data_IF_763340970602
#
_entry.id   IF_763340970602
#
_cell.length_a   1.000
_cell.length_b   1.000
_cell.length_c   1.000
_cell.angle_alpha   90.00
_cell.angle_beta   90.00
_cell.angle_gamma   90.00
#
_symmetry.space_group_name_H-M   'P 1'
#
loop_
_entity.id
_entity.type
_entity.pdbx_description
1 polymer ?
#
# COMPACT_ATOMS: atom_id res chain seq x y z
N UNK A 1 18.44 0.96 15.84
CA UNK A 1 17.12 1.45 16.09
C UNK A 1 16.18 -0.07 16.56
N UNK A 2 14.78 0.21 16.61
CA UNK A 2 13.91 -0.97 16.34
C UNK A 2 12.95 -0.74 15.32
N UNK A 3 12.90 -1.68 14.65
CA UNK A 3 11.92 -1.69 13.34
C UNK A 3 10.40 -0.14 13.44
N UNK A 4 9.91 -0.55 14.57
CA UNK A 4 9.18 0.04 14.86
C UNK A 4 9.58 1.94 14.68
N UNK A 5 10.59 1.96 15.69
CA UNK A 5 11.35 3.62 15.66
C UNK A 5 11.80 4.03 14.22
N UNK A 6 12.59 3.21 13.33
CA UNK A 6 12.95 3.36 12.43
C UNK A 6 11.85 3.65 11.25
N UNK A 7 10.87 2.55 10.83
CA UNK A 7 9.67 2.84 10.17
C UNK A 7 9.31 4.50 10.59
N UNK A 8 8.56 4.32 12.58
CA UNK A 8 8.12 6.10 12.17
C UNK A 8 9.37 7.13 11.87
N UNK A 9 10.33 7.19 11.87
CA UNK A 9 11.10 8.25 11.93
C UNK A 9 11.45 8.18 10.31
N UNK A 10 11.47 7.51 9.48
CA UNK A 10 11.62 7.38 7.90
C UNK A 10 10.59 8.10 7.64
N UNK A 11 9.23 7.57 8.21
CA UNK A 11 7.83 8.01 7.85
C UNK A 11 7.84 9.68 7.63
N UNK A 12 8.07 9.85 9.20
CA UNK A 12 8.48 11.58 9.59
C UNK A 12 8.99 12.49 8.42
N UNK A 13 10.29 11.84 8.43
CA UNK A 13 11.23 12.22 6.92
C UNK A 13 10.60 12.07 5.68
N UNK A 14 9.49 11.39 5.48
CA UNK A 14 9.15 11.30 4.11
C UNK A 14 8.13 12.40 4.03
N UNK A 15 7.50 12.54 4.94
CA UNK A 15 6.32 13.54 4.96
C UNK A 15 6.49 15.07 4.95
N UNK A 16 7.72 15.16 5.71
CA UNK A 16 8.21 16.65 5.35
C UNK A 16 9.01 16.93 4.10
N UNK A 17 9.32 15.85 3.41
CA UNK A 17 10.40 16.03 1.95
C UNK A 17 9.52 15.75 0.82
N UNK A 18 8.56 15.07 1.15
CA UNK A 18 8.01 14.23 -0.34
C UNK A 18 6.80 14.94 -0.24
N UNK A 19 5.60 15.33 -1.32
CA UNK A 19 4.43 15.96 -1.27
C UNK A 19 3.55 14.63 -1.60
N UNK A 20 2.37 14.18 -0.90
CA UNK A 20 1.39 13.07 -1.18
C UNK A 20 1.66 12.40 0.08
N UNK A 21 0.73 11.33 0.24
CA UNK A 21 0.56 10.15 1.31
C UNK A 21 1.53 9.33 1.97
N UNK A 22 2.02 9.57 3.06
CA UNK A 22 3.00 8.59 3.89
C UNK A 22 1.98 7.45 4.30
N UNK A 23 1.45 6.29 4.24
CA UNK A 23 0.37 5.36 5.19
C UNK A 23 1.03 4.10 5.54
N UNK A 24 1.10 3.68 6.59
CA UNK A 24 1.72 2.39 7.43
C UNK A 24 0.75 1.42 7.79
N UNK A 25 1.47 0.34 7.19
CA UNK A 25 1.07 -1.20 7.41
C UNK A 25 -0.52 -1.26 6.53
N UNK A 26 -0.24 -1.34 5.50
CA UNK A 26 -1.30 -1.57 4.16
C UNK A 26 -1.71 -3.10 4.20
N UNK A 27 -2.66 -3.76 3.96
CA UNK A 27 -3.24 -4.96 3.32
C UNK A 27 -3.00 -4.82 1.95
N UNK A 28 -1.88 -5.16 1.39
CA UNK A 28 -1.82 -5.66 -0.40
C UNK A 28 -2.47 -6.79 -1.20
N UNK A 29 -2.60 -8.02 0.07
CA UNK A 29 -2.80 -8.88 -0.58
C UNK A 29 -4.07 -9.25 -1.48
N UNK A 30 -4.35 -9.57 -2.63
CA UNK A 30 -4.94 -9.58 -3.50
C UNK A 30 -6.55 -10.73 -3.47
N UNK A 31 -5.69 -11.80 -3.83
CA UNK A 31 -6.22 -13.46 -3.56
C UNK A 31 -6.46 -13.68 -2.40
N UNK A 32 -5.56 -13.32 -1.39
CA UNK A 32 -5.80 -13.41 0.17
C UNK A 32 -5.44 -12.34 1.00
N UNK A 33 -6.53 -11.74 0.61
CA UNK A 33 -6.73 -10.34 1.84
C UNK A 33 -6.22 -10.31 3.17
N UNK A 34 -5.17 -9.59 3.24
CA UNK A 34 -4.61 -9.58 4.50
C UNK A 34 -3.38 -10.29 4.91
N UNK A 35 -3.50 -11.72 4.02
CA UNK A 35 -1.77 -12.29 3.87
C UNK A 35 -0.52 -11.96 3.34
N UNK A 36 -0.74 -10.72 2.48
CA UNK A 36 0.33 -9.05 2.78
C UNK A 36 0.24 -7.96 2.96
N UNK A 37 0.51 -7.21 3.79
CA UNK A 37 1.14 -6.13 4.88
C UNK A 37 1.77 -5.42 4.45
N UNK A 38 2.25 -4.13 3.44
CA UNK A 38 2.86 -3.24 3.17
C UNK A 38 3.67 -2.57 4.47
N UNK A 39 4.71 -2.69 5.10
CA UNK A 39 5.23 -1.59 6.08
C UNK A 39 4.91 -0.22 5.68
N UNK A 40 4.94 0.32 4.77
CA UNK A 40 4.62 1.71 4.33
C UNK A 40 4.52 1.79 3.18
N UNK A 41 3.52 2.62 2.41
CA UNK A 41 3.05 3.22 1.20
C UNK A 41 3.19 4.71 1.30
N UNK A 42 3.73 5.23 -0.45
CA UNK A 42 3.71 6.60 -0.26
C UNK A 42 2.80 6.26 -1.37
N UNK A 43 1.51 7.24 -1.37
CA UNK A 43 0.82 7.66 -2.98
C UNK A 43 1.05 8.78 -3.43
N UNK A 44 2.18 9.33 -4.85
CA UNK A 44 2.08 10.52 -5.08
C UNK A 44 0.15 11.47 -5.31
N UNK A 45 0.26 12.54 -5.13
CA UNK A 45 -0.83 13.11 -5.52
C UNK A 45 -1.29 12.92 -7.41
N UNK A 46 -2.50 12.69 -7.36
CA UNK A 46 -2.54 12.64 -8.94
C UNK A 46 -3.31 14.07 -9.62
N UNK A 47 -3.66 13.88 -10.83
CA UNK A 47 -4.16 15.18 -11.69
C UNK A 47 -5.46 15.55 -10.62
N UNK A 48 -6.45 14.69 -10.43
CA UNK A 48 -8.00 15.34 -9.61
C UNK A 48 -7.73 14.96 -8.74
N UNK A 49 -6.56 15.65 -7.29
CA UNK A 49 -6.36 15.08 -6.60
C UNK A 49 -7.36 15.94 -5.32
N UNK A 50 -7.62 17.11 -5.96
CA UNK A 50 -7.92 18.40 -5.16
C UNK A 50 -9.60 17.37 -4.87
N UNK A 51 -9.99 17.36 -6.62
CA UNK A 51 -11.29 16.93 -6.32
C UNK A 51 -11.60 15.88 -5.68
N UNK A 52 -11.20 14.78 -5.36
CA UNK A 52 -11.14 13.97 -4.04
C UNK A 52 -11.27 14.80 -3.02
N UNK A 53 -10.37 15.43 -2.05
CA UNK A 53 -10.34 16.44 -1.32
C UNK A 53 -11.59 17.14 -1.28
N UNK A 54 -12.51 17.63 -2.02
CA UNK A 54 -13.49 18.19 -2.13
C UNK A 54 -14.70 17.47 -1.78
N UNK A 55 -14.27 16.18 -1.96
CA UNK A 55 -15.77 14.94 -1.52
C UNK A 55 -15.34 14.35 -0.17
N UNK A 56 -14.98 14.23 0.63
CA UNK A 56 -15.15 14.06 2.07
C UNK A 56 -13.22 13.94 2.54
N UNK A 57 -12.69 14.08 3.60
CA UNK A 57 -11.78 13.92 4.39
C UNK A 57 -11.44 12.65 4.56
N UNK A 58 -12.70 11.54 4.84
CA UNK A 58 -12.73 10.28 4.50
C UNK A 58 -12.19 9.51 4.22
N UNK A 59 -12.21 8.16 4.21
CA UNK A 59 -11.51 7.26 3.14
C UNK A 59 -13.46 6.68 2.75
N UNK A 60 -13.64 6.33 1.65
CA UNK A 60 -14.97 6.08 0.65
C UNK A 60 -14.55 4.54 0.47
N UNK A 61 -15.98 3.63 0.57
CA UNK A 61 -16.00 2.79 0.58
C UNK A 61 -15.90 2.22 -0.68
N UNK A 62 -15.36 1.00 -0.82
CA UNK A 62 -14.52 0.17 -2.40
C UNK A 62 -15.52 0.05 -2.97
N UNK A 63 -17.01 -0.58 -2.15
CA UNK A 63 -17.84 -1.36 -2.47
C UNK A 63 -18.66 -0.06 -3.45
N UNK A 64 -18.57 1.17 -2.37
CA UNK A 64 -19.36 2.38 -2.57
C UNK A 64 -19.52 2.95 -4.24
N UNK A 65 -17.73 2.65 -4.85
CA UNK A 65 -17.16 3.15 -5.60
C UNK A 65 -17.45 2.45 -6.53
N UNK A 66 -17.13 0.86 -6.77
CA UNK A 66 -17.57 -0.12 -7.94
C UNK A 66 -19.38 -0.18 -8.02
N UNK A 67 -19.94 0.78 -7.21
CA UNK A 67 -21.53 -0.03 -7.29
C UNK A 67 -22.11 1.24 -8.52
N UNK A 68 -22.71 0.24 -9.49
CA UNK A 68 -23.63 1.07 -10.16
C UNK A 68 -24.47 2.48 -9.60
N UNK A 69 -24.41 3.30 -8.63
CA UNK A 69 -24.85 4.04 -8.14
C UNK A 69 -23.46 5.22 -8.95
N UNK A 70 -25.13 6.23 -9.48
CA UNK A 70 -24.07 7.30 -10.04
C UNK A 70 -24.43 8.45 -9.95
N UNK A 71 -23.81 9.68 -10.47
CA UNK A 71 -23.96 11.31 -9.91
C UNK A 71 -25.56 11.77 -10.40
N UNK A 72 -26.14 10.82 -11.78
CA UNK A 72 -27.21 11.15 -12.22
C UNK A 72 -28.74 11.27 -11.99
N UNK A 73 -28.60 9.78 -11.81
CA UNK A 73 -30.03 9.30 -11.76
C UNK A 73 -30.36 8.28 -10.31
N UNK A 74 -31.18 8.56 -8.89
CA UNK A 74 -31.05 8.05 -7.97
C UNK A 74 -31.04 5.80 -8.51
N UNK A 75 -30.67 5.35 -7.17
CA UNK A 75 -31.11 3.99 -7.94
C UNK A 75 -31.21 3.01 -6.25
N UNK A 76 -32.49 2.21 -6.50
CA UNK A 76 -32.36 1.36 -5.60
C UNK A 76 -31.50 0.41 -5.02
N UNK A 77 -30.77 1.02 -4.05
CA UNK A 77 -29.47 0.34 -3.69
C UNK A 77 -29.18 -1.41 -3.39
N UNK A 78 -30.46 -2.01 -3.18
CA UNK A 78 -29.81 -3.60 -3.62
C UNK A 78 -29.70 -3.96 -4.56
N UNK A 79 -30.09 -2.98 -6.13
CA UNK A 79 -30.14 -3.25 -7.09
C UNK A 79 -28.61 -2.82 -7.94
N UNK A 80 -27.86 -1.59 -6.78
CA UNK A 80 -27.01 -1.06 -7.02
C UNK A 80 -25.87 -1.81 -7.18
N UNK A 81 -25.08 -3.30 -6.40
CA UNK A 81 -23.81 -3.85 -5.83
C UNK A 81 -24.05 -4.75 -6.27
N UNK A 82 -22.71 -5.53 -6.75
CA UNK A 82 -22.34 -6.71 -7.12
C UNK A 82 -21.74 -8.05 -5.97
N UNK A 83 -22.40 -7.94 -4.78
CA UNK A 83 -21.88 -8.13 -3.40
C UNK A 83 -22.74 -8.50 -2.66
N UNK A 84 -22.52 -9.51 -1.49
CA UNK A 84 -23.46 -9.90 -0.38
C UNK A 84 -24.27 -8.63 0.13
N UNK A 85 -25.51 -8.78 0.25
CA UNK A 85 -26.08 -7.21 0.71
C UNK A 85 -25.97 -6.82 2.51
N UNK A 86 -25.13 -7.63 3.43
CA UNK A 86 -24.94 -6.91 3.97
C UNK A 86 -23.50 -5.95 4.04
N UNK A 87 -22.64 -6.22 3.13
CA UNK A 87 -21.75 -5.75 2.49
C UNK A 87 -21.79 -4.31 1.84
N UNK A 88 -22.91 -4.42 0.86
CA UNK A 88 -23.21 -3.48 0.25
C UNK A 88 -24.30 -2.47 1.06
N UNK A 89 -25.08 -2.84 2.44
CA UNK A 89 -25.96 -2.04 3.73
C UNK A 89 -24.41 -1.61 3.97
N UNK A 90 -23.34 -2.27 4.30
CA UNK A 90 -22.64 -1.21 5.38
C UNK A 90 -21.98 -0.02 4.78
N UNK A 91 -21.93 -0.28 2.96
CA UNK A 91 -21.36 0.48 2.18
C UNK A 91 -22.01 2.14 1.96
N UNK A 92 -23.06 1.70 1.88
CA UNK A 92 -24.18 2.63 1.54
C UNK A 92 -24.62 3.38 3.11
N UNK A 93 -24.20 2.95 4.16
CA UNK A 93 -24.40 3.66 5.26
C UNK A 93 -23.29 4.54 5.33
N UNK A 94 -22.21 3.77 5.36
CA UNK A 94 -20.84 4.62 5.40
C UNK A 94 -20.52 5.43 3.94
N UNK A 95 -21.27 5.14 2.52
CA UNK A 95 -21.25 5.94 1.77
C UNK A 95 -21.70 7.52 2.16
N UNK A 96 -23.26 7.32 2.83
CA UNK A 96 -23.91 7.99 3.03
C UNK A 96 -23.39 9.36 4.05
N UNK A 97 -22.69 8.26 5.44
CA UNK A 97 -21.76 9.23 6.58
C UNK A 97 -21.22 9.87 6.05
N UNK A 98 -19.98 9.87 4.76
CA UNK A 98 -18.93 10.49 4.12
C UNK A 98 -19.55 12.06 3.38
N UNK A 99 -20.67 11.42 2.93
CA UNK A 99 -21.23 12.64 2.04
C UNK A 99 -21.07 11.80 0.50
N UNK A 100 -20.59 11.03 0.18
CA UNK A 100 -20.22 10.12 -0.81
C UNK A 100 -21.49 10.10 -2.02
N UNK A 101 -22.54 9.50 -0.66
CA UNK A 101 -24.13 9.41 -1.80
C UNK A 101 -24.64 10.34 -0.71
N UNK A 102 -26.00 10.50 -1.72
CA UNK A 102 -27.47 11.17 -0.61
C UNK A 102 -28.53 10.47 -0.75
N UNK A 103 -29.26 10.51 -0.46
CA UNK A 103 -30.57 9.95 -0.44
C UNK A 103 -31.39 10.77 -1.24
N UNK A 104 -31.94 9.94 -2.16
CA UNK A 104 -33.26 10.86 -2.85
C UNK A 104 -34.61 11.09 -2.38
N UNK A 105 -34.89 11.47 -1.38
CA UNK A 105 -36.45 11.52 -0.86
C UNK A 105 -37.47 11.40 -1.67
N UNK A 106 -37.50 12.08 -3.05
CA UNK A 106 -38.91 11.81 -3.74
C UNK A 106 -38.54 10.54 -4.49
N UNK A 107 -37.78 10.24 -5.07
CA UNK A 107 -37.98 8.14 -5.84
C UNK A 107 -38.20 7.87 -4.48
N UNK A 108 -37.52 7.93 -3.39
CA UNK A 108 -37.62 6.27 -1.72
C UNK A 108 -38.98 7.01 -1.74
N UNK A 109 -39.73 7.92 -1.93
CA UNK A 109 -40.98 7.81 -1.17
C UNK A 109 -41.64 7.46 -2.36
N UNK A 110 -41.95 7.67 -3.59
CA UNK A 110 -42.98 7.20 -4.56
C UNK A 110 -42.41 5.77 -4.71
N UNK A 111 -41.07 5.16 -4.61
CA UNK A 111 -41.23 3.65 -4.88
C UNK A 111 -41.45 2.93 -3.64
N UNK A 112 -41.86 3.48 -2.09
CA UNK A 112 -41.69 2.87 -0.81
C UNK A 112 -40.36 2.08 -0.51
N UNK A 113 -38.78 2.50 -1.18
CA UNK A 113 -37.70 1.81 -1.53
C UNK A 113 -36.49 2.80 -1.16
N UNK A 114 -35.51 2.27 -0.51
CA UNK A 114 -34.40 3.57 -0.62
C UNK A 114 -33.67 3.51 -1.34
N UNK A 115 -33.97 4.77 -2.54
CA UNK A 115 -32.88 5.38 -3.45
C UNK A 115 -31.88 6.23 -2.90
N UNK A 116 -30.14 5.93 -3.50
CA UNK A 116 -29.64 6.75 -3.23
C UNK A 116 -28.96 6.89 -4.43
N UNK A 117 -28.30 8.58 -4.46
CA UNK A 117 -27.27 8.92 -5.71
C UNK A 117 -25.77 9.25 -5.20
N UNK A 118 -25.07 9.34 -6.01
CA UNK A 118 -23.52 9.77 -5.60
C UNK A 118 -23.71 11.31 -5.78
N UNK A 119 -22.73 11.82 -4.79
CA UNK A 119 -22.68 13.01 -4.76
C UNK A 119 -21.86 13.78 -5.68
N UNK A 120 -20.72 13.24 -5.86
CA UNK A 120 -19.58 13.65 -6.76
C UNK A 120 -19.25 12.21 -7.49
N UNK A 121 -18.71 12.60 -8.61
CA UNK A 121 -18.03 11.22 -9.81
C UNK A 121 -16.85 11.08 -8.68
N UNK A 122 -16.54 9.42 -8.87
CA UNK A 122 -14.80 9.36 -8.16
C UNK A 122 -13.82 9.60 -8.90
N UNK A 123 -12.70 10.71 -8.67
CA UNK A 123 -12.02 11.05 -10.02
C UNK A 123 -10.50 10.31 -9.65
N UNK A 124 -10.00 10.30 -11.21
CA UNK A 124 -8.02 9.64 -10.99
C UNK A 124 -7.63 10.30 -10.08
N UNK A 125 -7.69 10.27 -8.75
CA UNK A 125 -6.66 11.66 -8.03
C UNK A 125 -5.52 10.92 -7.10
N UNK A 126 -5.51 9.62 -7.86
CA UNK A 126 -3.69 8.90 -7.32
C UNK A 126 -2.82 8.85 -8.39
N UNK A 127 -0.95 9.36 -8.08
CA UNK A 127 -0.69 9.05 -9.50
C UNK A 127 0.52 7.47 -8.65
N UNK A 128 1.41 7.72 -8.87
CA UNK A 128 2.77 6.37 -8.33
C UNK A 128 2.71 6.42 -6.95
N UNK A 129 2.38 4.52 -6.70
CA UNK A 129 2.28 3.78 -5.33
C UNK A 129 3.74 3.53 -5.05
N UNK A 130 4.32 3.54 -4.31
CA UNK A 130 5.76 3.21 -3.87
C UNK A 130 5.31 2.42 -2.28
N UNK A 131 5.41 0.68 -2.49
CA UNK A 131 5.86 0.12 -1.06
C UNK A 131 6.77 0.15 -0.93
N UNK A 132 7.34 0.82 0.20
CA UNK A 132 8.48 0.41 1.12
C UNK A 132 8.85 -0.37 2.19
N UNK A 133 9.81 -1.67 2.56
CA UNK A 133 9.90 -2.27 3.26
C UNK A 133 10.73 -2.05 4.11
N UNK A 134 10.54 -1.89 5.37
CA UNK A 134 11.51 -2.01 6.70
C UNK A 134 12.26 -3.06 6.93
N UNK A 135 13.82 -2.47 6.47
CA UNK A 135 14.95 -3.97 7.60
C UNK A 135 15.86 -2.58 7.95
N UNK A 136 15.87 -2.50 9.13
CA UNK A 136 17.03 -1.66 9.38
C UNK A 136 18.48 -2.82 9.71
N UNK A 137 18.01 -3.98 10.20
CA UNK A 137 19.04 -4.63 10.69
C UNK A 137 19.42 -5.80 9.57
N UNK A 138 19.69 -6.00 8.38
CA UNK A 138 19.71 -7.13 7.28
C UNK A 138 20.88 -7.82 7.78
N UNK A 139 20.94 -8.38 9.31
CA UNK A 139 21.59 -9.33 10.02
C UNK A 139 20.91 -10.17 10.33
N UNK A 140 19.74 -9.56 10.75
CA UNK A 140 18.48 -10.75 11.83
C UNK A 140 17.96 -11.45 10.77
N UNK A 141 17.81 -12.88 11.16
CA UNK A 141 16.80 -13.36 10.04
C UNK A 141 15.46 -12.83 9.53
N UNK A 142 14.58 -13.33 8.48
CA UNK A 142 13.19 -13.04 8.60
C UNK A 142 13.30 -13.39 6.77
N UNK A 143 11.96 -12.92 6.60
CA UNK A 143 11.01 -13.37 5.51
C UNK A 143 11.52 -12.49 4.46
N UNK A 144 12.17 -11.27 4.56
CA UNK A 144 12.40 -10.18 4.15
C UNK A 144 12.65 -10.44 2.36
N UNK A 145 13.52 -11.68 1.95
CA UNK A 145 13.41 -11.87 0.41
C UNK A 145 12.11 -12.33 -0.36
N UNK A 146 11.48 -13.34 0.30
CA UNK A 146 10.40 -14.03 0.15
C UNK A 146 8.94 -12.83 0.03
N UNK A 147 9.12 -11.81 1.08
CA UNK A 147 8.02 -10.74 1.16
C UNK A 147 8.21 -9.16 -0.48
N UNK A 148 9.75 -9.23 -0.57
CA UNK A 148 10.09 -8.59 -1.54
C UNK A 148 9.89 -9.09 -2.79
N UNK A 149 9.79 -10.39 -2.79
CA UNK A 149 9.59 -11.67 -4.02
C UNK A 149 8.42 -11.08 -4.44
N UNK A 150 7.10 -11.57 -3.26
CA UNK A 150 5.84 -11.14 -3.45
C UNK A 150 5.38 -10.28 -3.75
N UNK A 151 5.97 -9.12 -3.29
CA UNK A 151 5.30 -7.67 -3.99
C UNK A 151 5.88 -7.26 -5.73
N UNK A 152 7.20 -7.87 -5.89
CA UNK A 152 7.90 -7.93 -7.45
C UNK A 152 6.58 -8.66 -8.00
N UNK A 153 6.13 -10.23 -7.53
CA UNK A 153 5.37 -10.48 -8.35
C UNK A 153 4.62 -10.17 -8.45
N UNK A 154 3.40 -10.19 -7.64
CA UNK A 154 1.91 -9.63 -7.71
C UNK A 154 2.27 -8.41 -8.11
N UNK A 155 3.13 -7.06 -8.25
CA UNK A 155 2.62 -5.61 -8.73
C UNK A 155 1.79 -5.21 -8.66
N UNK A 156 1.44 -5.22 -7.04
CA UNK A 156 0.34 -3.83 -6.59
C UNK A 156 0.62 -2.58 -6.62
N UNK A 157 1.75 -2.61 -6.38
CA UNK A 157 2.74 -1.07 -6.10
C UNK A 157 3.09 -0.76 -7.67
N UNK A 158 4.03 0.07 -7.89
CA UNK A 158 4.76 0.49 -9.35
C UNK A 158 5.76 1.11 -8.68
N UNK A 159 6.44 0.32 -7.72
CA UNK A 159 8.02 0.15 -7.14
C UNK A 159 7.82 -0.61 -6.06
N UNK A 160 9.04 -1.26 -5.46
CA UNK A 160 9.23 -1.67 -3.97
C UNK A 160 10.55 -1.01 -4.02
N UNK A 161 11.03 -0.63 -2.46
CA UNK A 161 12.21 -0.36 -1.90
C UNK A 161 11.99 -0.66 -0.78
N UNK A 162 13.63 -1.43 -0.77
CA UNK A 162 13.89 -1.45 0.92
C UNK A 162 14.72 -0.41 1.56
N UNK A 163 14.33 -0.05 2.81
CA UNK A 163 14.91 0.87 3.45
C UNK A 163 15.27 0.11 4.65
N UNK A 164 17.08 0.44 5.10
CA UNK A 164 17.73 -0.19 5.69
C UNK A 164 18.78 0.64 6.35
N UNK A 165 18.73 0.55 7.99
CA UNK A 165 20.11 1.02 8.81
C UNK A 165 21.65 0.64 8.36
N UNK A 166 21.74 -0.70 8.08
CA UNK A 166 22.67 -1.52 7.35
C UNK A 166 23.63 -1.35 6.31
N UNK A 167 25.01 -1.22 6.01
CA UNK A 167 25.55 -0.85 4.86
C UNK A 167 25.58 -2.18 4.15
N UNK A 168 25.01 -1.38 3.08
CA UNK A 168 24.84 -2.76 1.67
C UNK A 168 25.73 -3.14 1.12
N UNK A 169 26.11 -4.36 0.91
CA UNK A 169 27.05 -4.98 0.49
C UNK A 169 26.81 -5.64 -0.86
N UNK A 170 27.33 -5.93 -1.91
CA UNK A 170 27.08 -6.75 -3.00
C UNK A 170 26.12 -7.99 -2.64
N UNK A 171 26.94 -8.16 -1.73
CA UNK A 171 25.96 -9.70 -1.33
C UNK A 171 24.79 -9.73 -0.75
N UNK A 172 24.57 -8.80 -0.18
CA UNK A 172 22.97 -8.44 0.13
C UNK A 172 22.08 -7.90 -1.24
N UNK A 173 22.90 -7.42 -2.06
CA UNK A 173 21.96 -6.92 -3.54
C UNK A 173 22.02 -7.99 -4.47
N UNK A 174 22.43 -8.97 -3.93
CA UNK A 174 22.27 -10.35 -4.71
C UNK A 174 21.06 -10.97 -4.58
N UNK A 175 20.93 -10.80 -3.15
CA UNK A 175 19.83 -11.96 -2.36
C UNK A 175 18.12 -11.32 -2.73
N UNK A 176 18.51 -9.94 -3.11
CA UNK A 176 17.39 -8.99 -3.51
C UNK A 176 16.78 -9.63 -5.00
N UNK A 177 15.17 -9.47 -5.45
CA UNK A 177 15.37 -8.94 -6.56
C UNK A 177 15.18 -7.82 -7.13
N UNK A 178 16.08 -7.78 -8.67
CA UNK A 178 16.92 -6.41 -9.60
C UNK A 178 15.83 -5.29 -9.08
N UNK A 179 14.35 -5.78 -9.83
CA UNK A 179 13.79 -4.46 -9.46
C UNK A 179 13.43 -3.97 -8.12
N UNK A 180 14.04 -4.16 -7.09
CA UNK A 180 13.62 -3.79 -5.69
C UNK A 180 14.93 -2.28 -5.72
N UNK A 181 14.07 -1.34 -4.68
CA UNK A 181 14.97 -0.30 -4.93
C UNK A 181 15.65 -0.49 -3.48
N UNK A 182 16.89 0.05 -3.15
CA UNK A 182 17.71 0.00 -2.07
C UNK A 182 17.64 1.56 -1.30
N UNK A 183 17.06 1.64 -0.15
CA UNK A 183 17.25 2.73 0.22
C UNK A 183 18.52 2.53 1.93
N UNK A 184 19.75 3.42 1.89
CA UNK A 184 20.49 3.16 3.12
C UNK A 184 20.28 4.53 3.54
N UNK A 185 19.35 4.27 5.04
CA UNK A 185 19.07 5.49 5.99
C UNK A 185 20.08 5.20 6.97
N UNK A 186 20.56 6.86 7.17
CA UNK A 186 21.88 7.02 8.13
C UNK A 186 21.12 8.34 8.69
N UNK A 187 21.89 8.41 10.10
CA UNK A 187 22.06 9.91 10.56
C UNK A 187 23.21 10.79 10.30
N UNK A 188 22.98 12.33 9.32
CA UNK A 188 24.55 13.03 9.93
C UNK A 188 24.97 13.05 11.34
N UNK A 189 26.13 12.89 10.94
CA UNK A 189 27.03 12.92 12.37
C UNK A 189 26.98 13.97 12.97
N UNK A 190 26.79 15.42 12.52
CA UNK A 190 26.89 16.78 12.80
C UNK A 190 25.18 17.25 13.62
N UNK A 191 24.14 17.27 13.01
CA UNK A 191 23.03 17.77 13.10
C UNK A 191 21.67 16.27 13.53
N UNK A 192 22.40 15.16 13.65
CA UNK A 192 21.44 13.65 13.84
C UNK A 192 20.21 13.84 12.56
N UNK A 193 20.35 14.73 11.59
CA UNK A 193 19.17 14.59 10.81
C UNK A 193 19.43 13.18 9.98
N UNK A 194 18.19 12.68 9.48
CA UNK A 194 17.97 11.30 8.82
C UNK A 194 18.36 11.82 7.32
N UNK A 195 19.18 10.86 6.81
CA UNK A 195 19.45 11.02 5.45
C UNK A 195 19.34 9.74 4.62
N UNK A 196 19.29 9.80 3.29
CA UNK A 196 18.58 8.84 2.63
C UNK A 196 19.51 8.83 1.46
N UNK A 197 20.53 7.78 1.64
CA UNK A 197 21.22 7.15 0.12
C UNK A 197 20.59 6.34 -0.38
N UNK A 198 20.10 6.31 -1.84
CA UNK A 198 19.72 5.67 -2.77
C UNK A 198 20.82 4.53 -3.15
N UNK A 199 21.07 3.63 -2.60
CA UNK A 199 22.00 2.48 -3.60
C UNK A 199 21.58 1.93 -5.09
N UNK A 200 20.50 1.67 -4.93
CA UNK A 200 19.81 1.14 -6.32
C UNK A 200 18.88 1.51 -6.52
N UNK A 201 18.23 2.50 -7.37
CA UNK A 201 16.87 2.96 -7.93
C UNK A 201 15.60 1.98 -8.47
N UNK A 202 14.19 1.84 -7.81
CA UNK A 202 13.80 1.08 -7.85
C UNK A 202 13.30 1.00 -9.42
N UNK A 203 12.99 -0.21 -9.89
CA UNK A 203 12.29 -0.19 -10.99
C UNK A 203 10.68 -0.76 -11.35
N UNK A 204 10.32 0.01 -12.37
CA UNK A 204 9.04 0.05 -12.41
C UNK A 204 8.21 -1.16 -12.77
N UNK A 205 7.37 -1.86 -11.85
CA UNK A 205 6.47 -2.93 -11.95
C UNK A 205 5.60 -3.09 -12.77
N UNK A 206 5.34 -4.08 -13.51
CA UNK A 206 4.33 -3.94 -14.40
C UNK A 206 2.63 -4.15 -13.90
N UNK A 207 2.18 -3.14 -13.55
CA UNK A 207 0.48 -3.11 -12.26
C UNK A 207 -0.21 -3.15 -13.63
N UNK A 208 -0.36 -3.54 -15.13
CA UNK A 208 -0.87 -3.48 -16.01
C UNK A 208 -1.07 -4.82 -16.72
N UNK A 209 0.08 -5.97 -16.26
CA UNK A 209 -0.06 -6.78 -16.69
C UNK A 209 -0.31 -7.88 -15.18
N UNK A 210 -0.89 -9.19 -15.66
CA UNK A 210 -1.06 -10.13 -14.46
C UNK A 210 0.08 -10.38 -13.38
N UNK A 211 0.07 -10.91 -12.53
CA UNK A 211 0.90 -10.68 -11.17
C UNK A 211 0.11 -11.95 -10.92
N UNK A 212 1.22 -12.64 -10.13
CA UNK A 212 1.44 -13.74 -9.12
C UNK A 212 1.38 -13.40 -7.65
N UNK A 213 0.67 -13.89 -6.92
CA UNK A 213 0.17 -14.16 -5.27
C UNK A 213 0.70 -14.63 -4.44
N UNK A 214 1.78 -15.55 -4.11
CA UNK A 214 1.94 -16.34 -3.36
C UNK A 214 1.34 -16.83 -2.49
N UNK A 215 0.19 -17.77 -2.27
CA UNK A 215 -0.29 -18.15 -0.59
C UNK A 215 0.22 -18.90 0.17
N UNK A 216 0.24 -20.44 0.19
CA UNK A 216 0.61 -21.14 1.18
C UNK A 216 2.24 -21.91 0.57
N UNK A 217 3.07 -21.85 1.39
CA UNK A 217 4.40 -21.84 1.62
C UNK A 217 4.35 -23.47 1.98
N UNK A 218 5.05 -24.52 1.30
CA UNK A 218 5.03 -25.92 1.61
C UNK A 218 6.46 -26.93 1.29
N UNK A 219 6.87 -27.45 1.84
CA UNK A 219 8.36 -27.88 1.08
C UNK A 219 8.53 -28.71 -0.06
N UNK A 220 9.02 -28.24 -1.02
CA UNK A 220 8.89 -28.19 -2.39
C UNK A 220 7.86 -27.42 -3.67
N UNK A 221 7.01 -26.71 -3.08
CA UNK A 221 6.05 -26.47 -3.56
C UNK A 221 5.50 -25.12 -3.11
N UNK A 222 5.03 -24.15 -3.58
CA UNK A 222 4.07 -22.92 -3.20
C UNK A 222 2.97 -22.91 -4.07
N UNK A 223 1.55 -22.65 -3.24
CA UNK A 223 0.23 -22.58 -3.79
C UNK A 223 0.64 -21.01 -4.24
N UNK A 224 -0.12 -20.89 -5.56
CA UNK A 224 -0.22 -19.55 -6.21
C UNK A 224 -0.93 -18.95 -6.65
N UNK A 225 -2.02 -17.97 -6.77
CA UNK A 225 -2.84 -17.62 -7.63
C UNK A 225 -2.47 -16.51 -8.41
N UNK A 226 -2.77 -16.08 -10.20
CA UNK A 226 -2.70 -15.77 -10.73
C UNK A 226 -3.38 -14.67 -11.30
N UNK A 227 -2.91 -12.96 -10.40
CA UNK A 227 -3.91 -11.95 -10.08
C UNK A 227 -4.28 -11.22 -11.36
N UNK A 228 -5.37 -10.92 -11.92
CA UNK A 228 -5.81 -10.20 -13.82
C UNK A 228 -5.40 -8.57 -13.02
N UNK A 229 -5.09 -7.86 -13.92
CA UNK A 229 -4.73 -6.15 -14.21
C UNK A 229 -5.96 -5.75 -13.39
N UNK A 230 -7.46 -6.20 -13.44
CA UNK A 230 -8.40 -5.69 -13.03
C UNK A 230 -8.51 -5.93 -11.46
N UNK A 231 -8.11 -7.24 -10.59
CA UNK A 231 -8.03 -7.11 -9.77
C UNK A 231 -6.83 -6.29 -8.95
N UNK A 232 -5.69 -6.40 -9.32
CA UNK A 232 -4.90 -5.73 -9.13
C UNK A 232 -5.44 -3.86 -9.07
N UNK A 233 -6.18 -3.25 -9.98
CA UNK A 233 -6.68 -2.09 -9.78
C UNK A 233 -7.59 -1.62 -8.81
N UNK A 234 -8.36 -2.66 -8.77
CA UNK A 234 -9.24 -2.74 -7.56
C UNK A 234 -8.51 -2.77 -6.29
N UNK A 235 -7.58 -3.30 -5.86
CA UNK A 235 -6.84 -3.75 -4.80
C UNK A 235 -5.85 -2.24 -4.40
N UNK A 236 -4.86 -1.74 -5.93
CA UNK A 236 -4.41 -0.35 -5.53
C UNK A 236 -5.36 0.86 -5.11
N UNK A 237 -6.92 0.77 -5.79
CA UNK A 237 -7.92 1.50 -5.20
C UNK A 237 -8.47 1.53 -4.04
N UNK A 238 -8.39 0.15 -3.19
CA UNK A 238 -8.61 -0.02 -1.59
C UNK A 238 -7.81 0.31 -1.31
N UNK A 239 -6.27 0.08 -1.50
CA UNK A 239 -4.73 0.59 -0.89
C UNK A 239 -4.74 2.76 -0.44
N UNK A 240 -5.10 3.28 -1.94
CA UNK A 240 -5.03 4.36 -1.71
C UNK A 240 -6.03 4.70 -0.47
N UNK A 241 -7.51 4.20 -1.09
CA UNK A 241 -8.18 4.87 0.01
C UNK A 241 -8.06 4.47 1.17
N UNK A 242 -7.67 3.70 1.80
CA UNK A 242 -7.04 3.14 3.50
C UNK A 242 -5.80 4.11 3.64
N UNK A 243 -4.82 4.46 2.72
CA UNK A 243 -4.22 5.30 3.01
C UNK A 243 -4.60 6.80 3.57
N UNK A 244 -5.60 7.28 2.62
CA UNK A 244 -6.10 8.35 2.45
C UNK A 244 -6.81 8.78 4.13
N UNK A 245 -7.98 7.40 4.14
CA UNK A 245 -8.54 7.37 5.64
C UNK A 245 -7.57 7.36 6.68
N UNK A 246 -6.42 6.81 6.68
CA UNK A 246 -5.88 6.59 7.83
C UNK A 246 -5.05 8.27 8.17
N UNK A 247 -5.23 9.33 7.29
CA UNK A 247 -5.05 10.37 7.26
C UNK A 247 -3.43 10.95 6.76
N UNK A 248 -3.81 11.79 6.44
CA UNK A 248 -1.86 12.39 6.52
C UNK A 248 -1.77 12.87 7.96
N UNK A 249 -0.43 12.19 8.69
CA UNK A 249 -0.10 12.65 9.90
C UNK A 249 0.79 14.15 9.78
N UNK A 250 0.27 14.94 9.48
CA UNK A 250 1.17 16.51 9.27
C UNK A 250 1.44 16.18 11.33
N UNK A 251 2.43 16.07 11.33
CA UNK A 251 3.08 15.62 13.00
C UNK A 251 4.03 17.33 12.89
N UNK A 252 3.11 18.22 13.06
CA UNK A 252 2.98 19.12 14.06
C UNK A 252 2.91 18.35 15.36
N UNK A 253 3.83 17.68 16.04
CA UNK A 253 3.67 17.43 17.46
C UNK A 253 3.21 18.52 18.33
N UNK A 254 2.13 18.43 19.11
CA UNK A 254 1.74 19.15 19.98
C UNK A 254 2.76 19.86 20.63
N UNK A 255 2.91 21.39 20.51
CA UNK A 255 3.35 22.02 21.35
C UNK A 255 3.16 21.98 22.15
N UNK A 256 3.71 21.27 23.25
CA UNK A 256 3.98 20.81 24.75
C UNK A 256 3.14 21.95 25.16
N UNK A 257 1.93 22.44 25.80
CA UNK A 257 1.35 23.04 26.64
C UNK A 257 2.32 23.15 27.74
N UNK A 258 2.79 24.91 27.39
CA UNK A 258 3.83 25.30 28.32
C UNK A 258 3.36 25.30 29.63
N UNK A 259 4.49 24.04 30.37
CA UNK A 259 4.04 23.77 32.20
C UNK A 259 4.82 25.23 32.62
N UNK A 260 4.11 26.21 33.33
CA UNK A 260 5.06 27.01 33.67
C UNK A 260 5.48 26.08 34.97
N UNK A 261 6.87 26.78 35.08
CA UNK A 261 7.71 25.77 36.01
C UNK A 261 7.47 26.96 37.56
N UNK A 262 6.48 26.84 38.29
CA UNK A 262 6.43 27.21 39.69
C UNK A 262 6.02 26.11 40.48
N UNK A 263 6.70 26.04 41.38
CA UNK A 263 6.62 24.89 42.63
C UNK A 263 5.48 25.58 43.35
N UNK A 264 4.51 25.04 43.40
CA UNK A 264 4.25 24.81 44.99
C UNK A 264 3.03 23.55 45.08
N UNK A 265 3.20 23.01 46.23
CA UNK A 265 1.77 22.14 46.96
C UNK A 265 0.70 21.38 46.74
N UNK A 266 0.49 20.82 46.82
CA UNK A 266 -0.90 19.65 47.28
C UNK A 266 -1.68 19.09 46.26
N UNK A 267 -1.95 18.00 45.79
CA UNK A 267 -2.55 17.12 45.58
C UNK A 267 -4.10 17.29 46.45
N UNK A 268 -5.97 17.58 45.91
CA UNK A 268 -6.44 16.50 46.52
C UNK A 268 -7.42 16.56 44.99
N UNK A 269 -8.19 15.22 44.96
CA UNK A 269 -8.99 14.75 44.09
C UNK A 269 -10.53 14.96 44.04
N UNK A 270 -11.42 14.54 43.00
CA UNK A 270 -11.32 13.77 42.32
C UNK A 270 -12.38 14.39 41.53
N UNK A 271 -12.98 13.44 40.48
CA UNK A 271 -14.12 12.69 39.24
C UNK A 271 -14.78 13.80 38.50
N UNK A 272 -14.38 13.49 37.02
CA UNK A 272 -15.95 12.97 36.65
C UNK A 272 -15.94 12.88 34.62
N UNK A 273 -16.50 11.85 34.31
CA UNK A 273 -16.96 10.89 33.18
C UNK A 273 -17.41 12.50 32.64
N UNK A 274 -17.80 12.60 30.96
CA UNK A 274 -19.11 12.49 30.34
C UNK A 274 -18.25 13.16 28.95
N UNK A 275 -18.56 12.36 27.67
CA UNK A 275 -19.05 13.72 26.79
C UNK A 275 -18.61 13.67 25.51
N UNK A 276 -18.98 12.14 24.58
CA UNK A 276 -19.18 12.53 23.40
C UNK A 276 -19.83 13.73 22.58
N UNK A 277 -19.45 14.43 22.25
CA UNK A 277 -20.08 15.13 21.20
C UNK A 277 -19.28 15.73 20.31
N UNK A 278 -20.26 15.79 18.96
CA UNK A 278 -19.53 15.41 17.88
C UNK A 278 -20.01 16.96 17.37
N UNK A 279 -19.34 17.94 16.65
CA UNK A 279 -19.49 19.32 16.33
C UNK A 279 -19.43 19.51 14.75
N UNK A 280 -19.89 19.20 13.92
CA UNK A 280 -19.82 19.73 12.60
C UNK A 280 -19.10 21.14 12.41
N UNK A 281 -18.04 21.60 11.84
CA UNK A 281 -17.10 22.78 11.68
C UNK A 281 -17.76 22.62 9.95
N UNK A 282 -18.40 24.11 9.36
CA UNK A 282 -17.88 23.90 8.04
C UNK A 282 -17.14 25.06 7.76
N UNK A 283 -16.28 24.56 6.27
CA UNK A 283 -15.71 25.68 5.60
C UNK A 283 -14.36 26.44 6.04
N UNK A 284 -13.16 25.43 6.10
CA UNK A 284 -12.07 26.66 6.05
C UNK A 284 -11.20 26.70 4.76
N UNK A 285 -11.32 27.82 4.21
CA UNK A 285 -10.44 28.24 2.65
C UNK A 285 -9.02 27.90 3.40
N UNK A 286 -8.64 27.35 2.52
CA UNK A 286 -6.93 27.47 2.39
C UNK A 286 -6.80 28.46 1.44
N UNK A 287 -5.29 29.19 2.14
CA UNK A 287 -4.89 29.98 1.17
C UNK A 287 -4.23 29.72 0.08
N UNK A 288 -4.67 30.57 -0.91
CA UNK A 288 -3.94 30.14 -2.36
C UNK A 288 -2.41 31.21 -2.58
N UNK A 289 -1.52 30.71 -2.68
CA UNK A 289 -0.35 32.01 -2.50
C UNK A 289 -0.41 32.03 -4.51
N UNK A 290 -1.23 33.80 -4.75
CA UNK A 290 -1.43 33.95 -6.05
C UNK A 290 0.03 34.39 -6.98
N UNK A 291 0.93 33.63 -7.80
CA UNK A 291 1.46 34.51 -8.18
C UNK A 291 1.36 34.51 -9.70
N UNK A 292 0.42 35.72 -10.08
CA UNK A 292 0.14 36.24 -11.35
C UNK A 292 1.60 37.06 -12.23
N UNK A 293 1.45 36.49 -13.08
CA UNK A 293 2.34 37.40 -14.29
C UNK A 293 1.53 36.81 -15.42
N UNK A 294 0.63 37.99 -16.08
CA UNK A 294 0.13 38.19 -17.56
C UNK A 294 0.66 37.89 -18.35
N UNK A 295 0.54 37.52 -19.56
CA UNK A 295 0.98 37.52 -21.24
C UNK A 295 -0.33 37.51 -22.01
N UNK A 296 -0.25 38.71 -22.59
CA UNK A 296 -1.69 38.76 -23.55
C UNK A 296 -1.24 38.05 -25.33
N UNK A 297 -2.19 37.43 -25.29
CA UNK A 297 -2.38 36.96 -26.76
C UNK A 297 -3.95 36.44 -27.47
N UNK A 298 -4.69 37.56 -27.50
CA UNK A 298 -5.60 37.36 -28.71
C UNK A 298 -5.83 36.26 -30.18
N UNK A 299 -7.09 36.42 -29.59
CA UNK A 299 -7.79 35.74 -30.81
C UNK A 299 -7.92 34.63 -31.76
N UNK A 300 -8.96 33.98 -32.36
CA UNK A 300 -9.40 33.08 -33.00
C UNK A 300 -10.16 32.26 -33.17
N UNK A 301 -11.92 32.90 -33.68
CA UNK A 301 -13.03 32.35 -34.12
C UNK A 301 -13.19 31.21 -34.99
N UNK A 302 -13.55 30.10 -34.61
CA UNK A 302 -13.81 29.41 -36.22
C UNK A 302 -14.98 28.19 -35.35
N UNK A 303 -16.07 28.13 -36.54
CA UNK A 303 -17.32 27.58 -36.07
C UNK A 303 -17.17 26.61 -37.09
N UNK A 304 -17.86 24.94 -36.83
CA UNK A 304 -17.69 23.96 -37.35
C UNK A 304 -18.92 23.34 -36.33
N UNK A 305 -20.51 23.09 -36.90
CA UNK A 305 -21.59 22.24 -37.09
C UNK A 305 -21.22 21.63 -38.34
N UNK A 306 -20.94 20.19 -37.49
CA UNK A 306 -22.23 19.05 -38.52
C UNK A 306 -22.29 18.06 -37.63
N UNK A 307 -23.69 17.60 -37.77
CA UNK A 307 -24.34 16.36 -37.38
C UNK A 307 -25.49 16.13 -37.75
N UNK A 308 -26.37 15.33 -38.17
CA UNK A 308 -25.84 13.37 -37.91
C UNK A 308 -25.90 12.93 -39.63
N UNK A 309 -26.30 11.20 -39.26
CA UNK A 309 -26.81 10.47 -40.09
C UNK A 309 -26.99 9.09 -39.36
N UNK A 310 -28.30 8.75 -39.07
CA UNK A 310 -28.95 7.58 -38.31
C UNK A 310 -28.57 6.65 -39.14
N UNK A 311 -28.67 5.31 -38.35
CA UNK A 311 -27.99 3.58 -38.86
C UNK A 311 -28.41 3.02 -37.84
N UNK A 312 -30.02 2.61 -38.08
CA UNK A 312 -30.60 1.23 -37.30
C UNK A 312 -29.38 0.08 -37.57
N UNK A 313 -30.20 -0.94 -36.33
CA UNK A 313 -30.52 -2.08 -36.58
C UNK A 313 -29.27 -3.11 -36.29
N UNK A 314 -28.86 -3.62 -35.05
CA UNK A 314 -28.49 -5.40 -35.19
C UNK A 314 -28.29 -6.14 -33.79
N UNK A 315 -29.58 -6.23 -32.56
CA UNK A 315 -29.20 -6.99 -31.33
C UNK A 315 -28.47 -8.57 -31.90
N UNK A 316 -27.76 -9.36 -31.27
CA UNK A 316 -27.52 -10.49 -31.23
C UNK A 316 -27.90 -10.92 -29.38
N UNK A 317 -28.58 -12.21 -29.61
CA UNK A 317 -28.90 -12.44 -28.49
C UNK A 317 -27.76 -13.29 -27.61
N UNK A 318 -28.66 -13.51 -26.18
CA UNK A 318 -27.64 -13.95 -25.46
C UNK A 318 -27.47 -15.47 -25.52
N UNK A 319 -26.14 -16.04 -25.37
CA UNK A 319 -26.60 -17.59 -24.95
C UNK A 319 -25.48 -17.89 -23.32
N UNK A 320 -26.15 -18.76 -22.45
CA UNK A 320 -25.77 -18.91 -20.97
C UNK A 320 -24.24 -19.90 -21.46
N UNK A 321 -23.51 -19.59 -20.86
CA UNK A 321 -21.91 -20.22 -20.05
C UNK A 321 -20.74 -19.95 -19.72
N UNK A 322 -20.41 -20.09 -18.60
CA UNK A 322 -19.81 -20.91 -17.72
C UNK A 322 -19.20 -20.70 -16.60
N UNK A 323 -19.42 -20.18 -15.45
CA UNK A 323 -18.83 -20.15 -14.56
C UNK A 323 -17.71 -20.96 -13.83
N UNK A 324 -16.51 -20.55 -14.60
CA UNK A 324 -15.31 -21.50 -14.43
C UNK A 324 -14.65 -20.58 -13.51
N UNK A 325 -14.75 -21.51 -12.38
CA UNK A 325 -13.62 -21.25 -11.31
C UNK A 325 -11.97 -20.74 -11.85
N UNK A 326 -11.51 -19.69 -11.25
CA UNK A 326 -10.15 -20.18 -12.24
C UNK A 326 -9.35 -21.19 -11.58
N UNK A 327 -8.53 -21.69 -12.46
CA UNK A 327 -7.18 -23.14 -12.13
C UNK A 327 -6.15 -22.48 -11.20
N UNK A 328 -6.00 -23.01 -9.99
CA UNK A 328 -5.05 -22.74 -9.90
C UNK A 328 -3.93 -23.49 -10.31
N UNK A 329 -2.72 -23.07 -10.99
CA UNK A 329 -1.87 -22.97 -11.26
C UNK A 329 -0.66 -23.75 -10.42
N UNK A 330 -0.02 -25.34 -10.67
CA UNK A 330 0.76 -25.76 -9.98
C UNK A 330 2.30 -25.91 -10.48
N UNK A 331 2.85 -25.70 -9.62
CA UNK A 331 4.70 -25.16 -10.00
C UNK A 331 5.35 -26.09 -9.28
N UNK A 332 5.58 -27.42 -9.49
CA UNK A 332 6.62 -28.13 -8.82
C UNK A 332 7.80 -28.21 -8.92
N UNK A 333 8.62 -28.21 -8.42
CA UNK A 333 10.24 -27.93 -8.50
C UNK A 333 10.58 -29.56 -9.07
N UNK A 334 11.76 -29.60 -10.13
CA UNK A 334 12.02 -30.99 -10.50
C UNK A 334 12.88 -31.65 -9.38
N UNK A 335 12.55 -32.92 -9.12
CA UNK A 335 13.41 -33.77 -8.13
C UNK A 335 14.36 -33.62 -8.13
N UNK A 336 15.03 -33.33 -7.11
CA UNK A 336 16.66 -33.60 -6.56
C UNK A 336 16.99 -34.72 -6.33
N UNK A 337 17.46 -35.81 -7.50
CA UNK A 337 18.09 -36.89 -7.45
C UNK A 337 19.14 -37.24 -6.70
N UNK A 338 18.84 -37.90 -5.11
CA UNK A 338 19.76 -38.16 -3.89
C UNK A 338 19.54 -39.48 -4.45
N UNK A 339 20.43 -40.08 -4.73
CA UNK A 339 20.89 -41.45 -4.90
C UNK A 339 22.04 -41.62 -3.99
N UNK A 340 21.86 -42.37 -2.57
CA UNK A 340 22.42 -42.56 -1.64
C UNK A 340 23.27 -43.24 -2.07
N UNK A 341 24.79 -43.52 -1.51
CA UNK A 341 25.55 -44.81 -1.88
C UNK A 341 26.42 -44.87 -0.34
N UNK A 342 25.49 -45.64 0.63
CA UNK A 342 25.60 -45.98 2.15
C UNK A 342 26.26 -47.58 1.80
N UNK A 343 27.63 -47.85 2.00
CA UNK A 343 28.42 -48.96 2.05
C UNK A 343 29.59 -49.10 2.95
N UNK A 344 29.79 -48.89 4.10
CA UNK A 344 30.58 -49.77 4.56
C UNK A 344 30.69 -49.47 6.41
N UNK A 345 30.34 -50.58 6.83
CA UNK A 345 30.36 -50.60 8.46
C UNK A 345 32.16 -51.04 9.23
N UNK A 346 32.30 -49.93 10.05
CA UNK A 346 33.21 -50.56 11.65
C UNK A 346 34.59 -51.36 10.76
N UNK A 347 35.47 -50.85 11.80
CA UNK A 347 36.33 -51.06 12.04
C UNK A 347 37.38 -50.44 13.49
N UNK A 348 37.79 -50.90 14.58
CA UNK A 348 38.25 -49.85 15.61
C UNK A 348 39.54 -50.65 15.54
N UNK A 349 40.19 -49.79 15.55
CA UNK A 349 42.15 -49.71 16.67
C UNK A 349 42.75 -48.77 16.90
N UNK A 350 42.72 -48.25 18.24
CA UNK A 350 44.17 -48.10 19.24
C UNK A 350 45.08 -47.01 18.23
N UNK A 351 45.07 -45.63 19.08
CA UNK A 351 46.50 -45.28 19.12
C UNK A 351 47.94 -46.00 19.35
N UNK A 352 48.98 -45.28 19.24
CA UNK A 352 49.77 -45.61 20.10
C UNK A 352 50.92 -44.08 20.21
N UNK A 353 50.95 -43.82 22.19
CA UNK A 353 51.95 -42.94 22.62
C UNK A 353 53.49 -43.24 22.51
N UNK A 354 54.09 -42.26 22.70
CA UNK A 354 55.69 -42.31 23.29
C UNK A 354 56.75 -42.26 21.97
N UNK A 355 57.25 -42.03 22.13
CA UNK A 355 58.06 -40.81 23.06
C UNK A 355 59.15 -39.72 22.58
N UNK A 356 60.00 -38.88 23.28
CA UNK A 356 61.09 -37.86 22.91
C UNK A 356 62.04 -37.94 21.70
N UNK A 357 62.32 -35.93 21.91
CA UNK A 357 63.35 -36.21 20.85
C UNK A 357 63.76 -34.75 20.82
N UNK A 358 64.57 -34.30 21.82
CA UNK A 358 64.84 -32.52 22.36
C UNK A 358 66.31 -32.85 21.25
N UNK A 359 66.61 -31.32 20.67
CA UNK A 359 68.09 -30.49 20.66
C UNK A 359 68.39 -29.87 19.58
N UNK A 360 68.15 -28.64 19.77
CA UNK A 360 69.29 -27.63 19.74
C UNK A 360 69.47 -27.37 17.74
N UNK A 361 69.23 -25.94 17.98
CA UNK A 361 70.39 -24.88 17.64
C UNK A 361 71.16 -25.06 16.46
N UNK A 362 70.99 -24.23 15.01
CA UNK A 362 72.15 -23.09 15.05
C UNK A 362 71.65 -22.72 13.22
N UNK A 363 71.98 -20.89 13.59
CA UNK A 363 71.68 -20.06 12.33
C UNK A 363 72.89 -21.02 11.26
N UNK A 364 72.47 -20.16 9.84
CA UNK A 364 73.41 -19.51 9.48
C UNK A 364 72.25 -18.41 7.92
N UNK A 365 72.56 -17.78 8.01
CA UNK A 365 71.71 -16.70 7.03
C UNK A 365 71.60 -15.11 7.50
#
# INVERSE_FOLDING_TARGET
>A
MSEFAFELELCAHLESRREGIVARQLGAGVAAPGGRILDVVCVAPGPAFDERVAITSESIPDAAIESAVGTGRARYWKDAFDCHPDRARRAVDRALEVGFFERDHTASAAANREYVRQTARYPDWYGRLVGIENKPDLGRPGDLEAQLRTDVSLAVVDAVVLATESYVTRAHLNRLPEEVGVWRVHRDDTDRSLEIEEIREPASLPVDQPGIEPLAFRPGRTDIEIVSPQAKQRARRRLVERAYGKGWRTYEFPAVWGLPTSRSKRCDAPLLCVGRQGRRRRGGVWPIVSGLRAGDGSWGLSRGRTRPTDGMGGRPRRHPSSTGRPRSVRVTDPPVDSRICSDCSHSTYSSPSTASGSSNASSAG
#
